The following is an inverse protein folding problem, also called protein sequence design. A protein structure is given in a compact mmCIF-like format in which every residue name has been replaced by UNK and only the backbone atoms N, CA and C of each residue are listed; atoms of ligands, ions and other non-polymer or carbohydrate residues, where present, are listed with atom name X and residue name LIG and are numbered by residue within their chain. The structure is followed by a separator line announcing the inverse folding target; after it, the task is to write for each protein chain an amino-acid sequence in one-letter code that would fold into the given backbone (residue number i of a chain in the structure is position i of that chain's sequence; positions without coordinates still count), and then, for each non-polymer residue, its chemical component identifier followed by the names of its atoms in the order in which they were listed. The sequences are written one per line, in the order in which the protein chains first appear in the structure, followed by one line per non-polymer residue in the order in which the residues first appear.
data_IF_935708700501
#
_entry.id   IF_935708700501
#
_cell.length_a   1.000
_cell.length_b   1.000
_cell.length_c   1.000
_cell.angle_alpha   90.00
_cell.angle_beta   90.00
_cell.angle_gamma   90.00
#
_symmetry.space_group_name_H-M   'P 1'
#
loop_
_entity.id
_entity.type
_entity.pdbx_description
1 polymer ?
#
# COMPACT_ATOMS: atom_id res chain seq x y z
N UNK A 1 3.86 -19.96 39.26
CA UNK A 1 3.45 -19.65 38.04
C UNK A 1 4.47 -18.29 37.90
N UNK A 2 4.89 -17.76 36.90
CA UNK A 2 5.01 -16.38 36.69
C UNK A 2 4.25 -15.17 37.07
N UNK A 3 4.95 -14.20 37.91
CA UNK A 3 4.33 -12.40 38.17
C UNK A 3 3.46 -12.37 36.58
N UNK A 4 2.49 -11.45 36.70
CA UNK A 4 2.02 -10.63 35.20
C UNK A 4 3.10 -9.62 34.77
N UNK A 5 3.51 -9.08 35.82
CA UNK A 5 4.63 -7.98 36.34
C UNK A 5 5.93 -8.09 34.88
N UNK A 6 6.23 -9.56 35.02
CA UNK A 6 7.51 -10.08 34.30
C UNK A 6 7.30 -10.29 32.85
N UNK A 7 5.77 -10.28 32.34
CA UNK A 7 5.48 -10.51 31.13
C UNK A 7 5.37 -8.56 30.49
N UNK A 8 5.54 -7.69 30.88
CA UNK A 8 5.84 -6.33 30.64
C UNK A 8 7.24 -6.06 30.20
N UNK A 9 6.96 -5.14 29.37
CA UNK A 9 8.74 -4.76 28.72
C UNK A 9 8.92 -3.55 29.76
N UNK A 10 9.83 -3.68 31.02
CA UNK A 10 10.37 -2.51 32.48
C UNK A 10 10.18 -1.04 31.46
N UNK A 11 9.27 -0.56 32.17
CA UNK A 11 9.75 1.30 31.74
C UNK A 11 10.78 1.65 32.62
N UNK A 12 11.71 2.21 31.40
CA UNK A 12 12.90 2.99 32.43
C UNK A 12 12.74 3.77 33.63
N UNK A 13 13.57 3.14 34.52
CA UNK A 13 13.27 3.80 36.14
C UNK A 13 13.19 5.66 35.66
N UNK A 14 11.82 6.24 35.88
CA UNK A 14 12.05 8.11 36.20
C UNK A 14 12.69 8.50 37.12
N UNK A 15 14.02 8.25 37.47
CA UNK A 15 15.05 8.68 38.57
C UNK A 15 15.47 9.89 37.65
N UNK A 16 15.11 11.57 38.09
CA UNK A 16 14.93 12.33 37.41
C UNK A 16 16.79 13.11 36.91
N UNK A 17 16.52 13.84 35.89
CA UNK A 17 17.59 14.86 35.64
C UNK A 17 17.40 15.86 35.17
N UNK A 18 17.55 17.03 36.38
CA UNK A 18 17.43 18.38 35.42
C UNK A 18 18.80 18.23 34.68
N UNK A 19 18.27 18.62 32.91
CA UNK A 19 19.20 19.72 32.35
C UNK A 19 18.52 19.74 31.49
N UNK A 20 18.47 21.41 31.13
CA UNK A 20 18.01 22.20 30.42
C UNK A 20 18.68 21.49 28.79
N UNK A 21 17.75 21.34 27.45
CA UNK A 21 17.77 21.76 26.30
C UNK A 21 16.83 22.10 25.35
N UNK A 22 16.10 22.83 25.03
CA UNK A 22 14.64 23.09 24.18
C UNK A 22 15.88 22.65 22.89
N UNK A 23 15.25 21.74 21.92
CA UNK A 23 15.20 21.42 20.87
C UNK A 23 14.38 21.04 20.02
N UNK A 24 13.04 21.77 19.35
CA UNK A 24 12.37 21.16 18.27
C UNK A 24 12.31 20.76 17.61
N UNK A 25 12.94 19.13 17.47
CA UNK A 25 13.36 17.93 17.03
C UNK A 25 11.79 17.64 16.48
N UNK A 26 11.07 18.12 14.94
CA UNK A 26 10.89 17.70 14.04
C UNK A 26 10.48 16.34 13.98
N UNK A 27 9.15 15.74 14.63
CA UNK A 27 8.70 14.49 13.98
C UNK A 27 8.64 14.32 12.74
N UNK A 28 9.68 13.97 11.43
CA UNK A 28 9.39 14.00 10.52
C UNK A 28 9.77 12.26 10.33
N UNK A 29 8.33 11.48 10.58
CA UNK A 29 8.35 10.25 10.12
C UNK A 29 8.50 9.54 8.38
N UNK A 30 9.50 10.40 7.97
CA UNK A 30 9.66 9.85 6.20
C UNK A 30 11.33 9.84 5.90
N UNK A 31 11.85 9.23 5.85
CA UNK A 31 13.12 9.03 5.63
C UNK A 31 12.94 8.93 3.86
N UNK A 32 12.50 9.88 3.16
CA UNK A 32 12.93 10.03 1.49
C UNK A 32 14.43 10.35 1.33
N UNK A 33 14.61 8.72 0.87
CA UNK A 33 16.00 8.67 0.05
C UNK A 33 15.86 10.13 -0.74
N UNK A 34 17.38 10.73 -1.23
CA UNK A 34 17.39 11.37 -2.04
C UNK A 34 17.76 11.00 -3.38
N UNK A 35 17.07 11.24 -3.79
CA UNK A 35 17.65 10.77 -5.72
C UNK A 35 18.65 11.74 -6.01
N UNK A 36 19.66 11.24 -5.89
CA UNK A 36 20.75 12.23 -6.60
C UNK A 36 20.55 11.55 -8.67
N UNK A 37 20.75 13.20 -8.80
CA UNK A 37 20.35 13.78 -9.78
C UNK A 37 21.50 12.68 -11.54
N UNK A 38 20.49 12.12 -11.74
CA UNK A 38 20.59 11.42 -13.48
C UNK A 38 21.17 12.15 -14.35
N UNK A 39 22.55 12.39 -15.06
CA UNK A 39 22.88 12.89 -16.33
C UNK A 39 21.85 12.87 -17.58
N UNK A 40 21.00 13.72 -18.29
CA UNK A 40 20.65 13.93 -19.17
C UNK A 40 21.28 13.27 -20.38
N UNK A 41 20.32 12.40 -20.42
CA UNK A 41 20.44 11.06 -21.97
C UNK A 41 20.08 11.94 -23.07
N UNK A 42 21.15 12.59 -23.99
CA UNK A 42 21.40 13.07 -25.15
C UNK A 42 20.55 11.97 -26.08
N UNK A 43 19.51 12.76 -27.04
CA UNK A 43 18.86 11.79 -27.68
C UNK A 43 20.13 12.04 -28.86
N UNK A 44 19.83 10.55 -29.51
CA UNK A 44 21.11 9.96 -30.48
C UNK A 44 19.70 9.44 -31.76
N UNK A 45 19.42 10.12 -32.79
CA UNK A 45 18.99 10.01 -33.98
C UNK A 45 19.48 9.14 -34.70
N UNK A 46 18.86 7.94 -34.48
CA UNK A 46 18.98 6.40 -35.37
C UNK A 46 18.02 6.19 -36.25
N UNK A 47 18.27 7.28 -37.90
CA UNK A 47 17.19 6.66 -38.88
C UNK A 47 17.71 5.26 -39.35
N UNK A 48 16.71 4.05 -39.07
CA UNK A 48 17.01 2.77 -39.74
C UNK A 48 15.88 2.89 -40.05
N UNK A 49 15.39 2.54 -41.59
CA UNK A 49 13.86 2.20 -41.92
C UNK A 49 14.02 0.85 -42.69
N UNK A 50 13.63 -0.13 -41.55
CA UNK A 50 13.25 -1.26 -42.30
C UNK A 50 11.55 -1.75 -41.86
N UNK A 51 10.69 -1.75 -42.92
CA UNK A 51 9.33 -1.99 -42.82
C UNK A 51 9.28 -3.37 -42.91
N UNK A 52 8.69 -4.32 -41.50
CA UNK A 52 8.26 -5.32 -41.60
C UNK A 52 6.77 -5.29 -40.63
N UNK A 53 6.06 -5.46 -41.17
CA UNK A 53 4.90 -6.17 -41.14
C UNK A 53 4.51 -6.95 -40.12
N UNK A 54 4.74 -6.28 -38.77
CA UNK A 54 4.32 -7.82 -37.32
C UNK A 54 2.80 -7.72 -37.23
N UNK A 55 2.82 -8.49 -37.55
CA UNK A 55 1.65 -9.02 -36.83
C UNK A 55 1.12 -8.51 -35.43
N UNK A 56 0.36 -7.61 -34.87
CA UNK A 56 0.53 -7.34 -33.39
C UNK A 56 -0.01 -8.11 -32.63
N UNK A 57 0.82 -9.59 -32.13
CA UNK A 57 0.68 -10.00 -31.38
C UNK A 57 -0.36 -9.21 -30.07
N UNK A 58 -1.13 -9.46 -29.85
CA UNK A 58 -2.09 -8.64 -28.83
C UNK A 58 -1.36 -9.04 -27.41
N UNK A 59 -0.78 -8.01 -26.79
CA UNK A 59 0.59 -8.60 -25.95
C UNK A 59 -0.17 -8.08 -24.82
N UNK A 60 -1.35 -8.46 -23.74
CA UNK A 60 -1.73 -7.87 -22.87
C UNK A 60 -0.61 -7.08 -22.02
N UNK A 61 -0.91 -5.59 -21.57
CA UNK A 61 -0.34 -4.59 -21.27
C UNK A 61 -0.25 -4.82 -19.68
N UNK A 62 1.40 -5.09 -19.39
CA UNK A 62 1.91 -5.50 -18.00
C UNK A 62 1.28 -4.54 -16.86
N UNK A 63 0.34 -5.02 -16.27
CA UNK A 63 -0.26 -4.35 -15.20
C UNK A 63 0.02 -3.98 -13.77
N UNK A 64 1.08 -3.15 -13.41
CA UNK A 64 1.88 -3.03 -12.35
C UNK A 64 1.18 -3.64 -10.85
N UNK A 65 2.15 -4.43 -10.54
CA UNK A 65 1.97 -5.01 -9.52
C UNK A 65 1.05 -4.18 -8.09
N UNK A 66 1.29 -2.91 -8.03
CA UNK A 66 0.69 -2.53 -7.27
C UNK A 66 -0.97 -1.47 -7.84
N UNK A 67 -1.45 -1.88 -9.51
CA UNK A 67 -2.13 -1.53 -9.93
C UNK A 67 -3.39 -2.22 -9.35
N UNK A 68 -4.69 -1.19 -9.01
CA UNK A 68 -6.21 -1.51 -8.36
C UNK A 68 -6.54 -2.51 -9.77
N UNK A 69 -7.22 -3.53 -9.26
CA UNK A 69 -7.51 -4.84 -9.76
C UNK A 69 -9.38 -4.81 -9.28
N UNK A 70 -10.47 -4.49 -10.48
CA UNK A 70 -11.40 -4.53 -10.22
C UNK A 70 -12.27 -6.28 -10.81
N UNK A 71 -12.31 -7.06 -10.50
CA UNK A 71 -12.92 -8.31 -11.23
C UNK A 71 -14.44 -8.33 -10.14
N UNK A 72 -15.36 -8.40 -11.12
CA UNK A 72 -16.60 -8.66 -10.28
C UNK A 72 -16.69 -10.06 -9.98
N UNK A 73 -17.59 -10.30 -8.41
CA UNK A 73 -16.92 -11.49 -7.93
C UNK A 73 -17.99 -11.62 -6.40
N UNK A 74 -18.34 -12.69 -5.82
CA UNK A 74 -19.64 -12.47 -4.19
C UNK A 74 -18.30 -12.63 -3.33
N UNK A 75 -18.95 -12.28 -2.36
CA UNK A 75 -18.35 -11.91 -1.06
C UNK A 75 -18.52 -13.40 -0.77
N UNK A 76 -17.10 -13.75 0.02
CA UNK A 76 -16.82 -14.88 1.35
C UNK A 76 -17.79 -14.76 2.59
N UNK A 77 -18.99 -15.19 2.62
CA UNK A 77 -19.57 -15.37 3.89
C UNK A 77 -20.31 -13.85 3.94
N UNK A 78 -21.15 -13.80 5.41
CA UNK A 78 -22.10 -12.89 5.50
C UNK A 78 -20.90 -11.47 5.53
N UNK A 79 -21.78 -10.48 5.12
CA UNK A 79 -21.49 -9.35 4.93
C UNK A 79 -22.03 -8.27 6.36
N UNK A 80 -21.33 -7.75 7.34
CA UNK A 80 -22.12 -7.14 8.40
C UNK A 80 -21.87 -5.53 8.12
N UNK A 81 -20.94 -5.70 7.28
CA UNK A 81 -20.58 -3.87 6.85
C UNK A 81 -20.70 -3.85 5.59
N UNK A 82 -21.63 -3.55 4.88
CA UNK A 82 -21.78 -3.20 3.43
C UNK A 82 -21.22 -1.97 3.03
N UNK A 83 -20.48 -1.81 1.81
CA UNK A 83 -19.81 -0.53 1.36
C UNK A 83 -21.13 0.46 1.63
N UNK A 84 -20.81 1.75 1.73
CA UNK A 84 -21.12 3.10 1.72
C UNK A 84 -22.84 2.83 2.31
N UNK A 85 -22.93 2.26 3.77
CA UNK A 85 -24.03 2.20 4.24
C UNK A 85 -24.69 3.40 4.67
N UNK A 86 -24.21 4.27 4.92
CA UNK A 86 -24.55 5.34 5.46
C UNK A 86 -25.24 6.03 4.16
N UNK A 87 -26.43 6.37 3.93
CA UNK A 87 -27.01 7.49 2.88
C UNK A 87 -26.88 8.74 2.97
N UNK A 88 -26.28 9.45 4.23
CA UNK A 88 -26.05 10.81 4.75
C UNK A 88 -24.65 11.70 3.97
N UNK A 89 -23.50 10.59 3.48
CA UNK A 89 -22.84 10.91 3.21
C UNK A 89 -22.57 11.27 1.48
N UNK A 90 -23.22 12.54 1.58
CA UNK A 90 -22.94 13.36 0.27
C UNK A 90 -21.87 13.59 -0.35
N UNK A 91 -21.22 14.04 0.99
CA UNK A 91 -19.50 14.23 0.87
C UNK A 91 -18.75 12.95 0.34
N UNK A 92 -19.13 12.23 0.04
CA UNK A 92 -18.30 10.72 -0.40
C UNK A 92 -18.70 10.61 -1.83
N UNK A 93 -20.00 11.09 -2.11
CA UNK A 93 -20.39 11.31 -3.83
C UNK A 93 -19.56 12.13 -4.49
N UNK A 94 -19.44 13.16 -3.96
CA UNK A 94 -18.86 14.63 -4.47
C UNK A 94 -17.44 14.28 -4.39
N UNK A 95 -16.66 13.78 -3.65
CA UNK A 95 -15.27 13.10 -3.45
C UNK A 95 -15.27 12.27 -4.45
N UNK A 96 -15.59 11.39 -4.62
CA UNK A 96 -15.90 10.05 -5.60
C UNK A 96 -15.63 10.65 -7.07
N UNK A 97 -16.26 11.61 -7.08
CA UNK A 97 -16.52 11.95 -8.38
C UNK A 97 -15.26 13.22 -8.66
N UNK A 98 -14.84 14.00 -8.02
CA UNK A 98 -13.78 14.75 -7.68
C UNK A 98 -12.37 13.86 -8.28
N UNK A 99 -12.67 12.51 -7.48
CA UNK A 99 -11.27 12.39 -8.17
C UNK A 99 -11.23 10.97 -9.35
N UNK A 100 -12.59 10.98 -9.87
CA UNK A 100 -13.18 10.23 -11.06
C UNK A 100 -12.51 8.48 -10.05
N UNK A 101 -12.84 8.22 -9.26
CA UNK A 101 -12.64 7.13 -8.76
C UNK A 101 -13.32 6.03 -9.31
N UNK A 102 -12.97 4.79 -9.63
CA UNK A 102 -14.03 3.61 -9.80
C UNK A 102 -13.62 2.76 -8.80
N UNK A 103 -14.75 1.99 -8.86
CA UNK A 103 -16.00 1.53 -9.39
C UNK A 103 -16.62 2.65 -9.14
N UNK A 104 -17.92 3.07 -9.50
CA UNK A 104 -18.84 3.85 -9.21
C UNK A 104 -19.33 3.09 -7.30
N UNK A 105 -19.69 4.57 -6.70
CA UNK A 105 -20.24 4.67 -5.18
C UNK A 105 -20.56 3.12 -4.95
N UNK A 106 -21.94 2.95 -5.59
CA UNK A 106 -22.96 1.82 -5.56
C UNK A 106 -23.20 0.86 -6.25
N UNK A 107 -21.60 0.45 -6.71
CA UNK A 107 -21.46 -0.44 -7.60
C UNK A 107 -19.39 -1.23 -6.72
N UNK A 108 -19.37 -0.77 -5.52
CA UNK A 108 -18.51 -0.95 -4.64
C UNK A 108 -18.73 -2.27 -4.39
N UNK A 109 -19.73 -2.89 -3.59
CA UNK A 109 -20.19 -4.23 -3.24
C UNK A 109 -20.07 -5.34 -4.25
N UNK A 110 -19.80 -5.04 -5.29
CA UNK A 110 -20.22 -6.28 -6.98
C UNK A 110 -18.41 -6.38 -7.23
N UNK A 111 -17.45 -5.41 -6.44
CA UNK A 111 -16.20 -6.24 -6.64
C UNK A 111 -15.43 -6.56 -5.67
N UNK A 112 -15.74 -7.32 -4.79
CA UNK A 112 -14.81 -8.03 -3.86
C UNK A 112 -13.75 -8.74 -4.00
N UNK A 113 -12.69 -8.22 -3.45
CA UNK A 113 -11.44 -9.59 -3.99
C UNK A 113 -11.27 -10.09 -2.53
N UNK A 114 -10.71 -11.52 -2.47
CA UNK A 114 -10.34 -12.34 -1.92
C UNK A 114 -8.76 -12.38 -1.88
N UNK A 115 -8.50 -11.47 -0.59
CA UNK A 115 -7.09 -12.03 -0.21
C UNK A 115 -5.74 -13.14 0.75
N UNK A 116 -5.52 -13.50 -0.32
CA UNK A 116 -5.15 -14.79 0.92
C UNK A 116 -4.72 -14.59 2.10
N UNK A 117 -5.06 -15.62 3.21
CA UNK A 117 -4.36 -15.23 4.30
C UNK A 117 -2.91 -15.40 4.78
N UNK A 118 -2.20 -16.25 3.81
CA UNK A 118 -0.99 -16.69 3.66
C UNK A 118 -0.17 -15.93 2.99
N UNK A 119 0.38 -14.88 3.04
CA UNK A 119 1.91 -14.41 2.19
C UNK A 119 3.08 -15.14 2.53
N UNK A 120 3.49 -16.00 1.36
CA UNK A 120 5.01 -16.78 1.09
C UNK A 120 5.56 -15.92 0.80
N UNK A 121 5.25 -14.33 0.88
CA UNK A 121 6.54 -13.27 0.79
C UNK A 121 7.98 -13.18 1.14
N UNK A 122 8.52 -13.57 0.72
CA UNK A 122 9.98 -13.99 1.49
C UNK A 122 10.47 -12.66 2.37
N UNK A 123 10.06 -11.74 1.58
CA UNK A 123 10.45 -10.28 2.49
C UNK A 123 9.48 -10.01 3.82
N UNK A 124 8.18 -10.47 3.71
CA UNK A 124 7.28 -10.58 5.17
C UNK A 124 7.54 -11.32 5.98
N UNK A 125 7.86 -13.06 5.88
CA UNK A 125 8.71 -13.41 6.07
C UNK A 125 10.25 -13.19 7.56
N UNK A 126 10.97 -12.83 6.43
CA UNK A 126 12.39 -12.09 7.21
C UNK A 126 12.19 -11.33 8.22
N UNK A 127 11.23 -10.30 7.76
CA UNK A 127 11.05 -8.97 7.97
C UNK A 127 10.37 -8.55 9.62
N UNK A 128 9.17 -9.67 9.64
CA UNK A 128 8.15 -10.37 10.85
C UNK A 128 9.00 -11.39 11.79
N UNK A 129 10.61 -12.05 11.38
CA UNK A 129 10.66 -12.94 12.06
C UNK A 129 9.82 -14.60 12.50
N UNK A 130 8.73 -14.44 11.48
CA UNK A 130 8.17 -15.76 11.63
C UNK A 130 8.71 -16.77 12.10
N UNK A 131 9.36 -16.84 10.89
CA UNK A 131 10.69 -18.59 10.74
C UNK A 131 11.12 -18.41 12.29
N UNK A 132 11.10 -17.88 13.38
CA UNK A 132 11.51 -18.23 14.15
C UNK A 132 11.12 -18.56 15.62
N UNK A 133 9.19 -19.03 14.80
CA UNK A 133 8.32 -19.82 15.97
C UNK A 133 8.06 -21.04 15.28
N UNK A 134 8.49 -21.56 14.34
CA UNK A 134 8.67 -22.82 13.99
C UNK A 134 9.64 -23.94 14.51
#
# INVERSE_FOLDING_TARGET
MASIESLLNPLPDRIGSKHHQEDDANISYFHRSSITSLPDRRMSANTFSQSKSQTTSNKKPRIAKDAPIFIPGSVRGEVRYPPCADPVEATMAEEHAKFSLYPPVDEIADYPRHIPYSSEKKSLMEKTGRESFE
#
